data_IF_432265309975
#
_entry.id   IF_432265309975
#
_cell.length_a   1.000
_cell.length_b   1.000
_cell.length_c   1.000
_cell.angle_alpha   90.00
_cell.angle_beta   90.00
_cell.angle_gamma   90.00
#
_symmetry.space_group_name_H-M   'P 1'
#
loop_
_entity.id
_entity.type
_entity.pdbx_description
1 polymer ?
#
# COMPACT_ATOMS: atom_id res chain seq x y z
N UNK A 1 17.15 5.68 29.65
CA UNK A 1 17.34 4.79 28.78
C UNK A 1 19.13 4.60 28.51
N UNK A 2 19.73 3.53 28.30
CA UNK A 2 20.76 3.36 27.47
C UNK A 2 20.81 3.01 26.27
N UNK A 3 21.25 4.68 25.37
CA UNK A 3 20.77 4.65 23.89
C UNK A 3 22.46 3.87 23.23
N UNK A 4 22.25 2.65 22.03
CA UNK A 4 23.20 1.94 21.72
C UNK A 4 23.48 2.94 20.25
N UNK A 5 24.25 2.87 19.57
CA UNK A 5 25.04 3.89 18.12
C UNK A 5 24.67 2.60 17.26
N UNK A 6 23.99 3.15 16.18
CA UNK A 6 23.70 1.72 14.91
C UNK A 6 24.06 2.70 13.94
N UNK A 7 25.43 1.46 13.25
CA UNK A 7 25.67 2.07 11.88
C UNK A 7 25.58 1.70 10.58
N UNK A 8 24.91 2.09 10.17
CA UNK A 8 24.37 0.70 8.83
C UNK A 8 25.43 1.63 7.47
N UNK A 9 26.39 0.85 6.65
CA UNK A 9 26.92 1.41 5.61
C UNK A 9 25.82 0.84 4.76
N UNK A 10 25.30 2.06 3.58
CA UNK A 10 24.81 1.71 2.40
C UNK A 10 25.22 3.02 0.78
N UNK A 11 24.57 3.32 0.11
CA UNK A 11 24.76 4.16 -0.55
C UNK A 11 23.94 5.59 -0.79
N UNK A 12 24.09 6.35 -1.35
CA UNK A 12 23.93 7.51 -0.79
C UNK A 12 22.12 7.80 -1.68
N UNK A 13 21.62 6.94 -2.20
CA UNK A 13 20.48 7.02 -3.39
C UNK A 13 19.08 6.24 -2.29
N UNK A 14 19.90 4.81 -1.76
CA UNK A 14 19.37 4.34 -0.76
C UNK A 14 19.00 5.39 0.63
N UNK A 15 19.83 6.14 1.08
CA UNK A 15 19.57 7.04 2.26
C UNK A 15 18.85 8.05 2.15
N UNK A 16 18.38 8.53 0.31
CA UNK A 16 18.13 9.30 0.26
C UNK A 16 16.32 9.07 -0.07
N UNK A 17 16.23 8.49 -0.29
CA UNK A 17 15.18 7.35 -0.24
C UNK A 17 14.27 7.03 1.01
N UNK A 18 15.44 6.45 1.99
CA UNK A 18 14.90 6.38 3.39
C UNK A 18 14.53 7.42 3.64
N UNK A 19 14.80 8.64 3.43
CA UNK A 19 14.99 10.12 4.24
C UNK A 19 13.37 10.63 3.26
N UNK A 20 12.81 10.45 2.22
CA UNK A 20 11.69 10.42 1.52
C UNK A 20 10.67 9.80 2.32
N UNK A 21 11.12 8.98 1.90
CA UNK A 21 9.81 7.82 2.57
C UNK A 21 9.32 8.18 3.90
N UNK A 22 10.32 8.41 5.28
CA UNK A 22 10.04 8.46 6.24
C UNK A 22 9.31 9.83 6.64
N UNK A 23 9.72 11.09 5.68
CA UNK A 23 9.29 12.15 5.83
C UNK A 23 7.72 11.93 5.43
N UNK A 24 7.28 11.21 4.26
CA UNK A 24 6.15 10.79 3.70
C UNK A 24 5.18 10.38 5.15
N UNK A 25 6.19 9.46 5.80
CA UNK A 25 5.05 9.00 6.89
C UNK A 25 5.00 9.74 8.41
N UNK A 26 5.70 11.37 7.86
CA UNK A 26 5.62 12.51 9.01
C UNK A 26 6.71 12.07 10.34
N UNK A 27 7.93 11.50 10.08
CA UNK A 27 8.66 10.40 11.02
C UNK A 27 9.83 10.82 10.39
N UNK A 28 10.83 10.85 11.57
CA UNK A 28 12.45 10.77 11.55
C UNK A 28 13.21 9.66 10.81
N UNK A 29 14.38 9.29 10.07
CA UNK A 29 14.59 8.21 9.43
C UNK A 29 15.08 7.67 10.66
N UNK A 30 15.30 7.63 11.92
CA UNK A 30 15.78 6.67 13.05
C UNK A 30 14.65 6.26 13.70
N UNK A 31 13.65 7.09 13.76
CA UNK A 31 11.95 6.48 14.09
C UNK A 31 11.68 4.96 12.91
N UNK A 32 11.46 5.46 11.99
CA UNK A 32 11.68 4.88 10.92
C UNK A 32 12.30 3.37 11.35
N UNK A 33 13.62 3.75 10.61
CA UNK A 33 14.24 1.94 11.31
C UNK A 33 13.84 1.38 12.89
N UNK A 34 13.82 2.03 13.66
CA UNK A 34 13.28 1.58 14.61
C UNK A 34 11.89 0.54 14.78
N UNK A 35 11.04 1.67 14.14
CA UNK A 35 9.75 0.66 13.83
C UNK A 35 9.88 -0.28 12.81
N UNK A 36 10.75 -0.33 12.15
CA UNK A 36 10.91 -1.42 10.91
C UNK A 36 11.68 -2.77 11.90
N UNK A 37 12.71 -2.43 13.07
CA UNK A 37 13.62 -2.98 13.84
C UNK A 37 12.42 -4.20 14.70
N UNK A 38 11.39 -2.76 15.66
CA UNK A 38 10.91 -3.39 16.29
C UNK A 38 9.68 -4.59 15.50
N UNK A 39 9.12 -4.25 14.73
CA UNK A 39 8.20 -4.60 14.05
C UNK A 39 8.93 -6.80 13.39
N UNK A 40 9.81 -6.74 13.13
CA UNK A 40 10.93 -7.67 12.71
C UNK A 40 11.00 -8.58 13.67
N UNK A 41 11.20 -7.66 14.74
CA UNK A 41 11.68 -8.68 16.01
C UNK A 41 10.00 -9.20 16.77
N UNK A 42 8.99 -8.35 17.01
CA UNK A 42 7.65 -8.60 17.14
C UNK A 42 7.19 -9.94 16.67
N UNK A 43 7.45 -9.95 15.53
CA UNK A 43 6.74 -10.83 14.08
C UNK A 43 7.56 -11.78 14.31
N UNK A 44 8.97 -11.75 14.41
CA UNK A 44 9.68 -13.23 14.21
C UNK A 44 10.05 -12.99 12.81
N UNK A 45 9.99 -12.51 11.77
CA UNK A 45 10.40 -12.69 10.82
C UNK A 45 10.50 -10.99 10.05
N UNK A 46 11.38 -11.31 8.56
CA UNK A 46 11.32 -9.78 7.60
C UNK A 46 10.74 -10.55 6.32
N UNK A 47 9.83 -9.38 6.02
CA UNK A 47 9.10 -9.59 4.68
C UNK A 47 9.52 -8.97 3.50
N UNK A 48 10.33 -9.79 3.04
CA UNK A 48 10.83 -9.02 1.07
C UNK A 48 9.85 -9.69 0.12
N UNK A 49 9.13 -8.54 -0.31
CA UNK A 49 8.55 -8.72 -1.41
C UNK A 49 9.17 -8.44 -2.50
N UNK A 50 8.83 -8.62 -4.13
CA UNK A 50 9.64 -8.17 -4.79
C UNK A 50 7.77 -7.01 -5.09
N UNK A 51 8.12 -6.35 -6.31
CA UNK A 51 6.82 -5.72 -6.96
C UNK A 51 5.42 -6.31 -7.30
N UNK A 52 4.72 -5.57 -7.04
CA UNK A 52 3.17 -6.87 -7.57
C UNK A 52 3.00 -7.11 -8.36
N UNK A 53 3.14 -7.83 -8.96
CA UNK A 53 2.64 -8.34 -10.31
C UNK A 53 0.97 -9.28 -10.39
N UNK A 54 0.38 -8.47 -10.64
CA UNK A 54 -1.14 -8.80 -10.93
C UNK A 54 -1.39 -10.52 -11.61
N UNK A 55 -1.86 -10.90 -10.37
CA UNK A 55 -2.45 -12.69 -10.93
C UNK A 55 -2.76 -12.68 -12.35
N UNK A 56 -2.40 -13.95 -12.75
CA UNK A 56 -3.96 -14.27 -14.06
C UNK A 56 -4.98 -14.16 -13.65
N UNK A 57 -5.48 -14.25 -12.77
CA UNK A 57 -6.55 -14.13 -12.14
C UNK A 57 -7.46 -12.45 -12.01
N UNK A 58 -6.07 -11.63 -11.38
CA UNK A 58 -6.28 -10.56 -11.07
C UNK A 58 -6.41 -9.97 -12.76
N UNK A 59 -5.50 -10.27 -13.52
CA UNK A 59 -6.16 -9.55 -14.81
C UNK A 59 -7.13 -9.95 -15.70
N UNK A 60 -7.26 -11.23 -15.44
CA UNK A 60 -8.60 -11.47 -16.29
C UNK A 60 -9.93 -10.57 -15.78
N UNK A 61 -9.93 -10.33 -14.46
CA UNK A 61 -10.59 -9.03 -13.77
C UNK A 61 -10.82 -7.50 -14.10
N UNK A 62 -9.12 -7.66 -14.21
CA UNK A 62 -9.59 -5.92 -14.85
C UNK A 62 -9.44 -5.87 -16.45
N UNK A 63 -9.05 -7.17 -17.56
CA UNK A 63 -9.26 -7.10 -18.45
C UNK A 63 -11.04 -7.10 -19.03
N UNK A 64 -11.86 -7.83 -18.03
CA UNK A 64 -13.52 -8.06 -18.15
C UNK A 64 -14.01 -6.54 -17.70
N UNK A 65 -13.60 -6.09 -16.18
CA UNK A 65 -13.75 -4.62 -15.82
C UNK A 65 -13.27 -3.71 -16.89
N UNK A 66 -12.36 -3.68 -17.79
CA UNK A 66 -12.14 -2.69 -18.96
C UNK A 66 -13.21 -2.70 -20.19
N UNK A 67 -13.92 -4.03 -20.44
CA UNK A 67 -14.71 -4.28 -21.68
C UNK A 67 -15.94 -3.82 -20.95
N UNK A 68 -16.09 -4.42 -19.90
CA UNK A 68 -17.47 -3.54 -19.29
C UNK A 68 -17.95 -1.86 -19.44
N UNK A 69 -16.73 -1.24 -18.85
CA UNK A 69 -16.13 0.06 -18.67
C UNK A 69 -16.36 0.57 -20.35
N UNK A 70 -15.92 -0.04 -21.27
CA UNK A 70 -16.07 0.55 -22.60
C UNK A 70 -17.20 0.52 -23.33
N UNK A 71 -18.05 -0.73 -22.77
CA UNK A 71 -19.52 -1.09 -23.30
C UNK A 71 -20.80 -0.76 -22.28
N UNK A 72 -20.67 -0.25 -21.52
CA UNK A 72 -21.28 0.52 -20.73
C UNK A 72 -22.28 -0.56 -20.27
N UNK A 73 -21.49 -1.87 -19.31
CA UNK A 73 -21.92 -2.65 -19.05
C UNK A 73 -21.68 -2.89 -17.98
N UNK A 74 -22.47 -3.45 -16.53
CA UNK A 74 -22.05 -3.61 -15.35
C UNK A 74 -21.63 -2.29 -14.34
N UNK A 75 -22.00 -1.11 -15.28
CA UNK A 75 -21.61 0.19 -14.82
C UNK A 75 -23.10 0.90 -13.93
N UNK A 76 -22.86 1.28 -12.71
CA UNK A 76 -23.48 2.06 -12.19
C UNK A 76 -23.11 3.70 -12.18
N UNK A 77 -23.71 4.30 -12.91
CA UNK A 77 -23.14 6.35 -12.71
C UNK A 77 -23.80 6.88 -11.53
N UNK A 78 -23.26 7.27 -10.88
CA UNK A 78 -24.20 8.24 -9.80
C UNK A 78 -23.57 9.94 -9.74
N UNK A 79 -23.69 10.81 -9.06
CA UNK A 79 -23.94 12.12 -9.26
C UNK A 79 -23.07 12.46 -8.16
N UNK A 80 -22.99 12.02 -7.06
CA UNK A 80 -22.85 12.39 -6.00
C UNK A 80 -22.20 11.33 -5.02
N UNK A 81 -21.34 11.46 -3.84
CA UNK A 81 -20.23 10.52 -3.49
C UNK A 81 -21.50 10.08 -2.43
N UNK A 82 -22.63 10.58 -2.07
CA UNK A 82 -23.73 9.74 -0.99
C UNK A 82 -24.44 8.76 -1.90
N UNK A 83 -24.83 9.45 -3.54
CA UNK A 83 -25.66 8.26 -3.88
C UNK A 83 -24.49 7.46 -4.09
N UNK A 84 -23.02 7.27 -4.43
CA UNK A 84 -22.67 6.12 -4.70
C UNK A 84 -22.18 5.13 -3.82
N UNK A 85 -22.33 5.92 -1.97
CA UNK A 85 -22.39 4.75 -0.82
C UNK A 85 -23.63 4.15 -0.64
N UNK A 86 -24.40 4.79 -1.14
CA UNK A 86 -25.72 4.47 -0.69
C UNK A 86 -25.95 2.73 -2.11
N UNK A 87 -25.56 3.50 -2.63
CA UNK A 87 -25.87 2.26 -3.90
C UNK A 87 -24.84 0.96 -3.49
N UNK A 88 -23.32 1.34 -3.37
CA UNK A 88 -22.35 0.38 -2.96
C UNK A 88 -23.11 -0.28 -1.34
N UNK A 89 -23.48 0.21 -0.23
CA UNK A 89 -24.39 -0.25 0.68
C UNK A 89 -25.70 -0.98 -0.40
N UNK A 90 -26.41 -1.01 -0.89
CA UNK A 90 -27.47 -1.79 -1.29
C UNK A 90 -26.77 -3.43 -1.84
N UNK A 91 -25.52 -3.67 -2.56
CA UNK A 91 -25.21 -4.36 -3.38
C UNK A 91 -24.35 -5.59 -1.85
N UNK A 92 -23.96 -4.51 -0.79
CA UNK A 92 -23.57 -5.92 0.10
C UNK A 92 -24.87 -6.04 1.23
N UNK A 93 -25.98 -5.86 0.96
CA UNK A 93 -26.98 -6.55 2.08
C UNK A 93 -27.42 -7.63 1.85
N UNK A 94 -27.05 -8.09 0.29
CA UNK A 94 -27.42 -9.12 0.13
C UNK A 94 -26.83 -11.07 0.81
#
# INVERSE_FOLDING_TARGET
MSSVLLTVKTDSETKAQLKSFAAELGVTSTAFVNMVVKQALRDRRVVLSTPLEPTPYLEKIMREADDDYKNDRDITHTNSPAAALAHLDGLMKK
#
